data_IF_113405932282
#
_entry.id   IF_113405932282
#
_cell.length_a   1.000
_cell.length_b   1.000
_cell.length_c   1.000
_cell.angle_alpha   90.00
_cell.angle_beta   90.00
_cell.angle_gamma   90.00
#
_symmetry.space_group_name_H-M   'P 1'
#
loop_
_entity.id
_entity.type
_entity.pdbx_description
1 polymer ?
#
# COMPACT_ATOMS: atom_id res chain seq x y z
N UNK A 1 7.25 -1.72 8.13
CA UNK A 1 7.74 -2.93 7.97
C UNK A 1 8.08 -3.42 6.62
N UNK A 2 9.58 -3.33 5.81
CA UNK A 2 9.93 -3.94 4.52
C UNK A 2 11.13 -4.66 4.42
N UNK A 3 11.24 -5.67 4.42
CA UNK A 3 12.45 -6.81 4.12
C UNK A 3 13.71 -6.12 3.51
N UNK A 4 13.14 -5.49 2.59
CA UNK A 4 14.29 -5.25 1.03
C UNK A 4 15.74 -4.38 1.74
N UNK A 5 16.92 -4.78 1.95
CA UNK A 5 18.22 -4.04 2.20
C UNK A 5 18.43 -2.98 1.49
N UNK A 6 17.91 -2.81 -0.08
CA UNK A 6 17.70 -1.61 -0.96
C UNK A 6 17.34 -0.66 0.21
N UNK A 7 15.71 -0.87 0.15
CA UNK A 7 14.98 0.18 1.37
C UNK A 7 15.44 0.95 2.73
N UNK A 8 16.45 -0.24 3.44
CA UNK A 8 16.85 0.37 4.55
C UNK A 8 18.20 0.88 4.30
N UNK A 9 18.89 1.16 2.88
CA UNK A 9 20.46 1.78 2.42
C UNK A 9 19.26 2.69 1.96
N UNK A 10 18.00 2.77 0.92
CA UNK A 10 17.86 4.53 -0.02
C UNK A 10 16.86 5.27 1.17
N UNK A 11 16.69 4.78 2.62
CA UNK A 11 16.02 5.32 3.43
C UNK A 11 17.01 5.60 4.87
N UNK A 12 17.99 6.15 4.99
CA UNK A 12 18.51 7.09 5.45
C UNK A 12 17.54 8.49 6.23
N UNK A 13 16.60 8.05 6.28
CA UNK A 13 15.73 9.25 7.21
C UNK A 13 16.41 8.70 8.66
N UNK A 14 16.98 10.55 8.82
CA UNK A 14 18.30 10.48 9.57
C UNK A 14 17.78 10.59 11.41
N UNK A 15 16.43 10.30 11.28
CA UNK A 15 15.42 10.43 12.61
C UNK A 15 14.66 8.88 12.97
N UNK A 16 14.71 8.53 11.75
CA UNK A 16 13.49 7.20 12.02
C UNK A 16 13.90 5.79 12.37
N UNK A 17 13.74 5.10 13.96
CA UNK A 17 14.20 4.01 14.09
C UNK A 17 13.47 3.07 13.28
N UNK A 18 14.17 1.71 12.87
CA UNK A 18 13.50 0.10 12.58
C UNK A 18 13.60 -0.57 13.57
N UNK A 19 12.07 -0.99 13.36
CA UNK A 19 11.90 -2.01 14.75
C UNK A 19 12.47 -3.22 14.01
N UNK A 20 13.73 -3.39 14.50
CA UNK A 20 14.44 -4.94 13.83
C UNK A 20 13.59 -6.12 14.72
N UNK A 21 12.72 -6.71 13.75
CA UNK A 21 11.89 -8.06 14.05
C UNK A 21 13.33 -9.64 13.90
N UNK A 22 13.73 -10.02 14.63
CA UNK A 22 14.68 -11.23 14.41
C UNK A 22 14.03 -12.65 13.94
N UNK A 23 13.54 -11.99 12.45
CA UNK A 23 12.64 -12.98 11.32
C UNK A 23 13.21 -13.21 10.09
N UNK A 24 13.26 -14.23 9.91
CA UNK A 24 14.25 -14.53 8.47
C UNK A 24 13.14 -13.91 7.15
N UNK A 25 13.77 -13.19 6.14
CA UNK A 25 12.56 -12.36 5.49
C UNK A 25 13.50 -12.74 4.16
N UNK A 26 14.20 -12.96 3.78
CA UNK A 26 15.14 -13.51 2.85
C UNK A 26 14.27 -13.72 1.21
N UNK A 27 13.45 -14.43 1.53
CA UNK A 27 12.32 -14.86 0.40
C UNK A 27 11.22 -13.75 0.66
N UNK A 28 10.84 -12.34 0.75
CA UNK A 28 9.76 -12.35 1.00
C UNK A 28 9.14 -10.85 0.60
N UNK A 29 10.50 -10.47 -1.33
CA UNK A 29 9.68 -9.93 -2.09
C UNK A 29 9.69 -10.89 -3.52
N UNK A 30 8.87 -9.90 -4.81
CA UNK A 30 8.68 -10.69 -5.64
C UNK A 30 9.68 -9.90 -6.64
N UNK A 31 9.53 -10.35 -8.10
CA UNK A 31 9.82 -9.90 -9.12
C UNK A 31 9.85 -8.54 -9.53
N UNK A 32 8.72 -7.55 -8.78
CA UNK A 32 7.84 -6.00 -9.24
C UNK A 32 8.69 -5.45 -7.62
N UNK A 33 9.61 -6.17 -6.70
CA UNK A 33 9.31 -5.43 -5.37
C UNK A 33 8.23 -4.96 -4.39
N UNK A 34 7.09 -5.87 -4.78
CA UNK A 34 6.45 -5.95 -3.73
C UNK A 34 6.46 -7.33 -3.09
N UNK A 35 5.84 -7.19 -1.76
CA UNK A 35 5.93 -8.19 -0.43
C UNK A 35 4.77 -8.74 -0.93
N UNK A 36 5.61 -10.40 -0.60
CA UNK A 36 4.74 -11.66 -0.08
C UNK A 36 4.10 -12.04 0.73
N UNK A 37 2.68 -12.66 0.56
CA UNK A 37 2.06 -12.52 1.79
C UNK A 37 3.37 -13.85 2.46
N UNK A 38 3.13 -14.06 4.05
CA UNK A 38 4.34 -14.67 4.67
C UNK A 38 3.14 -15.66 5.27
N UNK A 39 3.84 -16.45 6.04
CA UNK A 39 3.09 -17.06 6.64
C UNK A 39 2.01 -17.20 7.93
N UNK A 40 1.19 -17.82 8.69
CA UNK A 40 0.77 -17.57 9.92
C UNK A 40 1.51 -17.50 10.78
N UNK A 41 2.34 -18.46 10.87
CA UNK A 41 3.04 -18.27 12.46
C UNK A 41 4.54 -17.17 12.09
N UNK A 42 4.29 -16.99 10.85
CA UNK A 42 5.53 -15.31 10.94
C UNK A 42 4.70 -14.12 11.14
N UNK A 43 3.19 -13.80 11.00
CA UNK A 43 2.90 -12.88 11.30
C UNK A 43 2.07 -12.99 12.76
N UNK A 44 2.09 -13.96 13.62
CA UNK A 44 2.24 -14.22 14.54
C UNK A 44 2.84 -13.87 15.59
N UNK A 45 4.00 -14.27 15.58
CA UNK A 45 5.26 -13.95 16.13
C UNK A 45 5.59 -12.54 15.23
N UNK A 46 5.32 -11.90 14.25
CA UNK A 46 5.57 -10.56 14.38
C UNK A 46 4.47 -9.40 14.77
N UNK A 47 3.38 -9.80 15.18
CA UNK A 47 2.37 -9.31 15.90
C UNK A 47 2.43 -8.88 17.48
N UNK A 48 3.57 -10.30 17.83
CA UNK A 48 3.27 -10.53 19.46
C UNK A 48 5.08 -9.03 19.44
N UNK A 49 5.29 -9.10 18.45
CA UNK A 49 6.54 -8.06 18.73
C UNK A 49 6.14 -6.60 18.72
N UNK A 50 5.27 -6.79 17.76
CA UNK A 50 4.76 -5.62 17.35
C UNK A 50 3.35 -4.85 18.97
N UNK A 51 3.22 -5.62 19.18
CA UNK A 51 2.43 -5.39 20.41
C UNK A 51 3.01 -4.26 21.36
N UNK A 52 4.27 -4.34 21.72
CA UNK A 52 4.70 -3.64 22.84
C UNK A 52 5.07 -2.30 21.93
N UNK A 53 5.17 -2.43 20.76
CA UNK A 53 5.62 -0.95 19.59
C UNK A 53 4.39 -0.31 20.16
N UNK A 54 3.23 -1.05 19.49
CA UNK A 54 1.89 -0.20 19.32
C UNK A 54 1.51 0.31 20.71
N UNK A 55 1.48 -0.37 21.51
CA UNK A 55 1.11 0.17 22.96
C UNK A 55 2.01 1.27 23.26
N UNK A 56 3.04 1.63 22.96
CA UNK A 56 4.03 2.90 23.62
C UNK A 56 4.13 3.92 22.63
N UNK A 57 3.05 3.73 21.52
CA UNK A 57 3.32 4.90 20.26
C UNK A 57 1.97 5.52 20.79
N UNK A 58 2.09 6.74 20.67
CA UNK A 58 1.19 7.83 20.43
C UNK A 58 0.29 7.97 19.28
N UNK A 59 0.70 7.67 18.29
CA UNK A 59 0.23 7.63 16.74
C UNK A 59 0.97 6.28 15.98
N UNK A 60 0.17 5.44 15.61
CA UNK A 60 0.75 4.53 14.36
C UNK A 60 0.01 4.54 13.22
N UNK A 61 0.52 4.66 12.01
CA UNK A 61 0.34 4.43 10.85
C UNK A 61 0.88 3.26 10.31
N UNK A 62 -0.32 2.90 9.49
CA UNK A 62 -0.70 1.68 8.77
C UNK A 62 -0.45 2.00 7.19
N UNK A 63 0.20 1.22 6.29
CA UNK A 63 0.43 1.46 5.12
C UNK A 63 0.63 0.29 3.85
N UNK A 64 0.18 -0.99 4.74
CA UNK A 64 0.36 -2.06 3.69
C UNK A 64 -0.48 -2.30 3.30
N UNK A 65 -0.22 -2.77 1.67
CA UNK A 65 -0.80 -3.29 0.87
C UNK A 65 -0.38 -4.26 -0.15
N UNK A 66 -0.94 -5.71 -0.56
CA UNK A 66 -1.06 -6.44 -1.48
C UNK A 66 -1.68 -6.17 -2.53
N UNK A 67 -1.03 -5.56 -3.89
CA UNK A 67 -1.85 -5.95 -4.77
C UNK A 67 -2.68 -6.88 -5.53
N UNK A 68 -4.07 -6.73 -5.42
CA UNK A 68 -4.98 -8.10 -5.65
C UNK A 68 -5.28 -8.59 -4.88
N UNK A 69 -5.36 -8.11 -3.53
CA UNK A 69 -5.41 -9.06 -1.78
C UNK A 69 -5.98 -7.46 -1.14
N UNK A 70 -6.58 -8.54 -0.33
CA UNK A 70 -7.28 -7.48 1.24
C UNK A 70 -6.02 -7.02 1.94
N UNK A 71 -6.19 -6.25 2.48
CA UNK A 71 -5.08 -5.89 3.22
C UNK A 71 -4.85 -6.65 4.45
N UNK A 72 -3.56 -6.89 5.12
CA UNK A 72 -3.34 -8.34 6.16
C UNK A 72 -3.55 -7.18 7.68
N UNK A 73 -3.95 -7.86 8.40
CA UNK A 73 -4.15 -7.62 9.58
C UNK A 73 -2.71 -7.58 10.61
N UNK A 74 -2.02 -6.02 10.80
CA UNK A 74 -0.75 -5.91 11.95
C UNK A 74 -1.12 -5.31 12.81
N UNK A 75 -2.62 -4.61 13.11
CA UNK A 75 -2.92 -3.94 14.54
C UNK A 75 -4.27 -4.27 14.92
N UNK A 76 -4.01 -5.59 15.37
CA UNK A 76 -5.05 -6.08 16.71
C UNK A 76 -5.76 -5.33 17.33
N UNK A 77 -7.09 -5.42 17.43
CA UNK A 77 -7.43 -4.68 18.77
C UNK A 77 -7.58 -4.99 20.19
N UNK A 78 -6.61 -5.89 19.89
CA UNK A 78 -5.85 -6.20 21.75
C UNK A 78 -4.50 -5.43 21.91
N UNK A 79 -4.09 -4.76 20.70
CA UNK A 79 -3.07 -3.84 20.72
C UNK A 79 -3.45 -2.71 20.79
N UNK A 80 -4.45 -2.71 20.30
CA UNK A 80 -5.25 -0.50 20.71
C UNK A 80 -5.33 -0.83 21.70
N UNK A 81 -6.24 -1.89 22.49
CA UNK A 81 -6.66 -1.75 23.49
C UNK A 81 -5.26 -1.59 24.87
N UNK A 82 -4.30 -1.95 24.02
CA UNK A 82 -2.73 -1.23 25.24
C UNK A 82 -2.17 -0.22 24.85
N UNK A 83 -3.00 0.73 24.59
CA UNK A 83 -2.42 2.24 23.87
C UNK A 83 -3.16 3.63 24.66
N UNK A 84 -2.05 4.31 25.20
CA UNK A 84 -2.38 5.11 26.10
C UNK A 84 -3.79 5.64 25.57
N UNK A 85 -4.79 5.96 26.44
CA UNK A 85 -6.00 7.28 25.78
C UNK A 85 -5.12 8.34 25.41
N UNK A 86 -6.10 8.98 24.33
CA UNK A 86 -5.53 10.04 23.50
C UNK A 86 -4.82 9.42 22.03
N UNK A 87 -4.17 8.32 22.50
CA UNK A 87 -3.38 7.56 20.84
C UNK A 87 -4.06 7.39 19.52
N UNK A 88 -4.00 7.87 18.49
CA UNK A 88 -3.73 8.10 17.21
C UNK A 88 -3.62 6.81 16.47
N UNK A 89 -4.70 5.91 15.46
CA UNK A 89 -4.29 5.25 14.14
C UNK A 89 -4.79 5.47 13.17
N UNK A 90 -3.78 5.83 12.37
CA UNK A 90 -4.09 5.85 10.71
C UNK A 90 -4.25 4.89 9.89
N UNK A 91 -4.92 4.15 9.64
CA UNK A 91 -5.17 3.39 8.14
C UNK A 91 -5.25 3.60 6.71
N UNK A 92 -4.12 3.91 6.14
CA UNK A 92 -4.08 3.83 4.93
C UNK A 92 -4.36 3.41 3.73
N UNK A 93 -4.85 1.62 4.22
CA UNK A 93 -5.62 0.58 3.58
C UNK A 93 -6.89 0.49 3.89
N UNK A 94 -7.42 1.27 4.59
CA UNK A 94 -9.07 0.94 4.49
C UNK A 94 -10.00 0.53 3.52
N UNK A 95 -9.55 1.15 2.37
CA UNK A 95 -10.03 0.80 1.39
C UNK A 95 -10.08 -0.43 0.60
N UNK A 96 -9.39 -1.27 1.12
CA UNK A 96 -8.74 -3.26 1.30
C UNK A 96 -9.32 -3.82 2.40
N UNK A 97 -9.98 -2.85 3.48
CA UNK A 97 -10.29 -4.09 4.75
C UNK A 97 -9.24 -3.04 5.58
N UNK A 98 -8.31 -2.46 5.91
CA UNK A 98 -7.63 -1.98 6.72
C UNK A 98 -6.34 -3.19 7.36
N UNK A 99 -5.33 -2.59 7.77
CA UNK A 99 -4.38 -3.39 8.80
C UNK A 99 -5.02 -3.21 9.93
N UNK A 100 -5.89 -2.40 10.87
CA UNK A 100 -6.28 -2.36 12.13
C UNK A 100 -7.58 -3.24 11.94
N UNK A 101 -7.60 -4.07 12.61
CA UNK A 101 -8.95 -4.49 12.86
C UNK A 101 -10.21 -3.88 13.41
N UNK A 102 -9.87 -2.82 14.19
CA UNK A 102 -11.03 -2.09 14.11
C UNK A 102 -11.16 -0.80 13.13
N UNK A 103 -10.89 -0.66 12.26
CA UNK A 103 -10.91 -0.17 10.98
C UNK A 103 -12.23 -0.02 10.28
N UNK A 104 -12.93 1.13 10.18
CA UNK A 104 -14.06 1.05 9.02
C UNK A 104 -13.51 2.44 8.33
N UNK A 105 -14.00 1.89 6.87
CA UNK A 105 -13.70 3.00 5.82
C UNK A 105 -14.37 4.01 6.03
N UNK A 106 -13.94 4.58 5.87
CA UNK A 106 -14.12 6.61 5.68
C UNK A 106 -14.98 7.10 7.72
N UNK A 107 -14.73 6.00 8.45
CA UNK A 107 -15.33 6.30 9.82
C UNK A 107 -13.73 6.61 10.82
N UNK A 108 -14.45 7.46 11.64
CA UNK A 108 -13.56 7.71 12.68
C UNK A 108 -14.34 6.93 14.05
N UNK A 109 -13.33 5.88 14.50
CA UNK A 109 -13.65 4.98 15.55
C UNK A 109 -12.72 5.42 16.45
N UNK A 110 -13.84 5.36 17.74
CA UNK A 110 -12.92 5.38 19.30
C UNK A 110 -13.49 4.46 20.16
N UNK A 111 -12.27 3.99 20.15
CA UNK A 111 -12.34 2.43 21.47
C UNK A 111 -11.18 2.62 22.30
N UNK A 112 -11.61 2.34 23.57
CA UNK A 112 -10.26 2.72 24.70
C UNK A 112 -9.75 3.72 25.17
N UNK A 113 -10.08 4.57 24.62
CA UNK A 113 -9.58 5.58 25.10
C UNK A 113 -8.94 6.69 23.11
N UNK A 114 -8.36 5.68 21.91
CA UNK A 114 -8.04 5.69 21.31
C UNK A 114 -8.52 6.13 19.89
N UNK A 115 -8.21 6.73 18.89
CA UNK A 115 -8.95 7.31 18.01
C UNK A 115 -8.24 6.61 16.77
N UNK A 116 -9.00 5.90 15.92
CA UNK A 116 -8.51 5.05 14.56
C UNK A 116 -9.47 5.89 13.19
N UNK A 117 -8.64 6.20 12.76
CA UNK A 117 -8.80 6.88 11.36
C UNK A 117 -8.78 6.04 10.02
N UNK A 118 -9.62 6.04 9.48
CA UNK A 118 -9.51 4.65 8.22
C UNK A 118 -9.82 5.64 7.05
N UNK A 119 -9.51 6.81 6.48
CA UNK A 119 -10.06 7.52 4.94
C UNK A 119 -9.62 6.80 3.68
N UNK A 120 -10.54 6.64 3.01
CA UNK A 120 -10.16 5.45 1.45
C UNK A 120 -9.90 6.39 0.32
N UNK A 121 -9.98 7.83 0.83
CA UNK A 121 -9.40 8.88 -0.33
C UNK A 121 -8.87 9.66 0.50
N UNK A 122 -7.68 9.47 1.21
CA UNK A 122 -6.76 10.81 1.59
C UNK A 122 -6.85 11.88 0.38
N UNK A 123 -5.95 11.78 -0.75
CA UNK A 123 -5.59 12.29 -1.88
C UNK A 123 -6.68 13.92 -2.11
N UNK A 124 -7.97 13.43 -2.02
CA UNK A 124 -8.72 14.31 -2.03
C UNK A 124 -8.66 15.62 -0.47
N UNK A 125 -8.37 15.05 0.28
CA UNK A 125 -7.92 16.13 1.75
C UNK A 125 -6.92 17.06 1.16
N UNK A 126 -6.08 17.09 0.03
CA UNK A 126 -4.83 17.97 -0.62
C UNK A 126 -5.33 18.01 -1.83
N UNK A 127 -6.51 18.63 -2.44
CA UNK A 127 -7.10 17.96 -3.84
C UNK A 127 -5.55 19.13 -4.61
N UNK A 128 -6.05 20.25 -4.18
CA UNK A 128 -4.58 20.98 -5.35
C UNK A 128 -3.50 20.41 -5.58
N UNK A 129 -2.63 19.71 -4.76
CA UNK A 129 -1.45 18.85 -4.66
C UNK A 129 -1.63 17.89 -5.73
N UNK A 130 -2.27 17.20 -4.79
CA UNK A 130 -3.10 15.81 -5.98
C UNK A 130 -3.00 15.86 -7.26
N UNK A 131 -4.08 16.96 -7.66
CA UNK A 131 -4.03 17.39 -8.97
C UNK A 131 -3.04 17.74 -9.62
N UNK A 132 -2.29 18.30 -9.02
CA UNK A 132 -0.69 19.34 -9.75
C UNK A 132 -0.23 17.58 -10.36
N UNK A 133 0.01 17.06 -9.00
CA UNK A 133 0.87 16.03 -9.54
C UNK A 133 0.47 14.16 -10.77
N UNK A 134 -1.08 14.38 -10.40
CA UNK A 134 -1.73 13.81 -11.22
C UNK A 134 -1.70 14.18 -12.73
N UNK A 135 -2.04 15.45 -13.04
CA UNK A 135 -2.11 16.24 -13.91
C UNK A 135 -0.48 16.20 -14.89
N UNK A 136 0.50 16.54 -13.99
CA UNK A 136 2.01 16.07 -14.36
C UNK A 136 2.05 14.60 -14.65
N UNK A 137 1.91 13.56 -14.46
CA UNK A 137 1.72 12.00 -14.89
C UNK A 137 0.91 11.95 -16.18
N UNK A 138 -0.26 12.89 -16.09
CA UNK A 138 -1.06 12.58 -17.33
C UNK A 138 -0.09 13.39 -18.70
N UNK A 139 0.25 14.47 -18.31
CA UNK A 139 1.38 15.07 -19.54
C UNK A 139 2.14 14.61 -19.64
N UNK A 140 3.16 14.01 -18.78
CA UNK A 140 4.25 13.07 -18.87
C UNK A 140 4.07 11.87 -19.92
N UNK A 141 3.15 11.20 -19.97
CA UNK A 141 1.95 10.00 -20.19
C UNK A 141 2.17 10.32 -21.55
N UNK A 142 1.46 11.42 -21.78
CA UNK A 142 0.87 11.88 -23.37
C UNK A 142 1.95 12.99 -24.17
N UNK A 143 3.15 13.14 -23.60
CA UNK A 143 4.22 13.31 -24.23
C UNK A 143 5.14 12.41 -24.76
N UNK A 144 5.28 11.10 -23.78
CA UNK A 144 5.71 9.96 -24.40
C UNK A 144 4.89 9.93 -25.52
N UNK A 145 3.62 9.46 -25.48
CA UNK A 145 2.69 8.53 -26.74
C UNK A 145 2.49 9.50 -27.47
N UNK A 146 2.81 11.06 -27.96
CA UNK A 146 2.57 11.77 -28.62
C UNK A 146 4.13 11.80 -29.29
N UNK A 147 4.17 11.66 -30.21
CA UNK A 147 5.28 12.19 -31.10
C UNK A 147 5.14 12.31 -32.91
N UNK A 148 5.55 13.94 -33.58
CA UNK A 148 5.42 14.38 -34.52
C UNK A 148 3.95 14.56 -34.88
N UNK A 149 3.32 15.29 -33.71
CA UNK A 149 1.97 15.65 -33.64
C UNK A 149 0.40 14.53 -33.37
N UNK A 150 1.23 13.52 -33.78
CA UNK A 150 0.39 12.22 -33.74
C UNK A 150 0.72 10.89 -32.63
N UNK A 151 -0.50 10.33 -32.37
CA UNK A 151 0.00 9.34 -31.25
C UNK A 151 0.42 8.01 -31.29
N UNK A 152 1.11 7.80 -31.55
CA UNK A 152 2.33 6.55 -31.51
C UNK A 152 2.68 5.73 -30.34
N UNK A 153 1.19 4.36 -30.83
CA UNK A 153 1.64 3.14 -29.76
C UNK A 153 2.59 2.72 -30.19
N UNK A 154 3.74 2.43 -29.73
CA UNK A 154 4.99 1.69 -29.75
C UNK A 154 4.58 0.28 -28.46
N UNK A 155 4.18 -0.57 -29.25
CA UNK A 155 3.84 -2.11 -28.15
C UNK A 155 5.41 -2.48 -27.84
N UNK A 156 6.19 -2.17 -28.71
CA UNK A 156 7.78 -2.41 -28.20
C UNK A 156 8.03 -1.74 -27.00
N UNK A 157 7.62 -0.60 -26.23
CA UNK A 157 8.04 -0.22 -25.53
C UNK A 157 7.30 -0.12 -24.25
N UNK A 158 8.22 -0.36 -22.83
CA UNK A 158 7.36 -1.21 -21.74
C UNK A 158 6.44 -0.23 -20.98
N UNK A 159 6.57 0.99 -21.27
CA UNK A 159 5.54 1.53 -20.52
C UNK A 159 4.27 1.96 -21.62
N UNK A 160 3.91 1.71 -23.28
CA UNK A 160 3.32 1.76 -23.76
C UNK A 160 2.72 0.42 -23.89
N UNK A 161 3.27 -0.60 -23.60
CA UNK A 161 2.49 -2.12 -23.76
C UNK A 161 1.96 -2.60 -22.01
N UNK A 162 2.61 -1.86 -20.77
CA UNK A 162 2.43 -2.15 -19.65
C UNK A 162 0.97 -0.93 -19.81
N UNK A 163 0.84 0.20 -20.23
CA UNK A 163 -0.52 1.04 -20.04
C UNK A 163 -1.95 0.90 -20.53
N UNK A 164 -1.54 0.13 -21.69
CA UNK A 164 -2.27 -0.22 -22.89
C UNK A 164 -3.66 -0.96 -22.45
N UNK A 165 -4.20 -1.41 -22.07
CA UNK A 165 -5.37 -2.18 -21.65
C UNK A 165 -6.27 -2.64 -22.58
N UNK A 166 -6.77 -2.21 -23.39
CA UNK A 166 -7.36 -2.51 -24.84
C UNK A 166 -7.12 -1.50 -26.01
N UNK A 167 -7.32 -2.41 -27.28
CA UNK A 167 -7.27 -1.99 -28.90
C UNK A 167 -8.37 -2.21 -29.37
N UNK A 168 -8.79 -1.87 -30.45
CA UNK A 168 -9.87 -2.18 -31.46
C UNK A 168 -10.90 -3.21 -30.70
N UNK A 169 -11.08 -3.16 -29.82
CA UNK A 169 -12.43 -3.73 -29.01
C UNK A 169 -12.00 -4.75 -28.53
N UNK A 170 -10.63 -5.06 -28.59
CA UNK A 170 -9.43 -6.58 -28.09
C UNK A 170 -9.12 -6.01 -26.70
N UNK A 171 -8.83 -7.10 -25.79
CA UNK A 171 -8.43 -6.65 -24.65
C UNK A 171 -6.51 -7.39 -25.57
N UNK A 172 -5.66 -6.23 -24.90
CA UNK A 172 -4.23 -6.36 -25.52
C UNK A 172 -3.44 -6.63 -24.30
N UNK A 173 -3.72 -6.18 -22.80
CA UNK A 173 -2.99 -6.44 -21.79
C UNK A 173 -2.82 -7.65 -21.18
N UNK A 174 -1.88 -8.45 -21.18
CA UNK A 174 -2.05 -9.79 -20.50
C UNK A 174 -2.75 -10.25 -19.55
N UNK A 175 -1.67 -9.55 -18.48
CA UNK A 175 -2.73 -9.45 -16.99
C UNK A 175 -4.06 -9.62 -16.97
N UNK A 176 -4.57 -8.64 -17.36
CA UNK A 176 -6.37 -8.43 -17.97
C UNK A 176 -7.26 -9.54 -18.48
N UNK A 177 -6.18 -9.75 -19.47
CA UNK A 177 -6.73 -11.17 -20.44
C UNK A 177 -6.73 -11.77 -19.37
N UNK A 178 -5.90 -12.60 -18.81
CA UNK A 178 -5.57 -13.75 -17.68
C UNK A 178 -6.44 -13.28 -16.63
N UNK A 179 -7.17 -12.50 -16.26
CA UNK A 179 -7.90 -12.36 -15.45
C UNK A 179 -9.84 -12.48 -15.71
N UNK A 180 -9.74 -12.00 -17.06
CA UNK A 180 -11.17 -12.21 -17.19
C UNK A 180 -11.59 -13.45 -17.95
N UNK A 181 -10.18 -14.31 -18.11
CA UNK A 181 -10.05 -15.57 -18.52
C UNK A 181 -10.89 -16.43 -17.39
N UNK A 182 -9.84 -16.40 -16.03
CA UNK A 182 -10.62 -16.87 -15.10
C UNK A 182 -11.88 -16.83 -14.38
N UNK A 183 -12.52 -15.99 -14.29
CA UNK A 183 -13.95 -15.76 -14.14
C UNK A 183 -15.20 -16.35 -14.81
N UNK A 184 -14.38 -16.62 -15.88
CA UNK A 184 -15.45 -17.22 -17.37
C UNK A 184 -15.50 -18.90 -16.66
#
# INVERSE_FOLDING_TARGET
MTSDPLYRSKSKVSEATFVELPLDTSASEDAGGYAKAQDESFLERQREMMTRVVANSDVVITTALIPGKTAPILVTKNMVAGMDPGAVVVDLAAERGGNCEATQADEVIVTNGVTILGPSNLPATVPYHASQMYAKNISTLLLHLVKDHALTLDLDDEITAGTLVSQNGEVVHPRVKELLQSVS
#
